data_IF_630197677645
#
_entry.id   IF_630197677645
#
_cell.length_a   1.000
_cell.length_b   1.000
_cell.length_c   1.000
_cell.angle_alpha   90.00
_cell.angle_beta   90.00
_cell.angle_gamma   90.00
#
_symmetry.space_group_name_H-M   'P 1'
#
loop_
_entity.id
_entity.type
_entity.pdbx_description
1 polymer ?
#
# COMPACT_ATOMS: atom_id res chain seq x y z
N UNK A 1 -11.81 -18.59 2.02
CA UNK A 1 -10.02 -18.40 0.96
C UNK A 1 -10.67 -16.91 0.24
N UNK A 2 -10.37 -15.95 0.69
CA UNK A 2 -10.27 -14.55 -0.13
C UNK A 2 -9.76 -14.81 -1.69
N UNK A 3 -9.67 -15.03 -2.44
CA UNK A 3 -9.25 -15.41 -3.57
C UNK A 3 -9.02 -13.65 -4.36
N UNK A 4 -7.99 -12.82 -3.67
CA UNK A 4 -7.41 -11.71 -4.25
C UNK A 4 -7.37 -12.05 -5.58
N UNK A 5 -8.02 -11.05 -6.71
CA UNK A 5 -7.80 -11.09 -8.06
C UNK A 5 -5.98 -10.63 -8.30
N UNK A 6 -5.41 -11.68 -9.47
CA UNK A 6 -4.48 -11.76 -9.53
C UNK A 6 -3.75 -10.61 -9.94
N UNK A 7 -3.33 -9.61 -9.28
CA UNK A 7 -2.35 -8.03 -9.83
C UNK A 7 -1.44 -8.10 -9.27
N UNK A 8 -1.11 -9.54 -10.04
CA UNK A 8 0.41 -10.04 -9.82
C UNK A 8 1.39 -11.25 -10.56
N UNK A 9 2.16 -10.96 -11.35
CA UNK A 9 2.70 -11.85 -12.44
C UNK A 9 3.90 -12.30 -11.86
N UNK A 10 4.91 -13.30 -11.76
CA UNK A 10 6.27 -13.19 -11.75
C UNK A 10 7.12 -11.82 -10.62
N UNK A 11 6.50 -11.20 -9.82
CA UNK A 11 6.71 -10.25 -9.43
C UNK A 11 6.53 -9.01 -9.65
N UNK A 12 5.79 -8.91 -10.79
CA UNK A 12 5.60 -7.77 -11.69
C UNK A 12 4.01 -7.30 -11.19
N UNK A 13 4.40 -6.26 -10.49
CA UNK A 13 2.41 -5.73 -9.67
C UNK A 13 1.76 -5.08 -11.19
N UNK A 14 0.47 -5.55 -11.52
CA UNK A 14 -0.45 -5.21 -12.62
C UNK A 14 -1.63 -4.51 -11.97
N UNK A 15 -1.53 -3.16 -12.03
CA UNK A 15 -2.46 -2.59 -11.29
C UNK A 15 -3.76 -2.30 -12.40
N UNK A 16 -5.09 -2.62 -11.56
CA UNK A 16 -6.32 -2.64 -12.34
C UNK A 16 -6.99 -1.61 -12.26
N UNK A 17 -7.28 -0.30 -12.50
CA UNK A 17 -8.16 0.86 -12.34
C UNK A 17 -9.89 0.65 -12.50
N UNK A 18 -10.38 1.35 -11.78
CA UNK A 18 -11.82 0.90 -11.75
C UNK A 18 -12.42 2.26 -12.74
N UNK A 19 -11.53 3.35 -13.19
CA UNK A 19 -11.91 4.31 -12.87
C UNK A 19 -10.79 5.06 -14.46
N UNK A 20 -11.17 5.67 -15.09
CA UNK A 20 -10.15 5.81 -16.15
C UNK A 20 -9.02 7.00 -15.41
N UNK A 21 -7.55 6.94 -15.61
CA UNK A 21 -6.74 8.32 -14.76
C UNK A 21 -7.12 9.39 -15.56
N UNK A 22 -6.72 10.60 -14.46
CA UNK A 22 -7.10 11.93 -14.82
C UNK A 22 -5.60 11.95 -14.93
N UNK A 23 -5.50 13.23 -15.60
CA UNK A 23 -3.62 13.40 -15.87
C UNK A 23 -3.54 13.97 -14.17
N UNK A 24 -3.98 15.19 -13.84
CA UNK A 24 -3.65 15.27 -12.14
C UNK A 24 -3.08 13.87 -11.97
N UNK A 25 -3.85 12.99 -11.49
CA UNK A 25 -3.72 11.63 -10.50
C UNK A 25 -2.25 10.55 -11.45
N UNK A 26 -1.73 11.20 -12.55
CA UNK A 26 -0.58 10.48 -13.04
C UNK A 26 0.88 10.44 -12.53
N UNK A 27 1.06 11.49 -11.43
CA UNK A 27 2.36 11.48 -11.13
C UNK A 27 2.41 10.94 -9.70
N UNK A 28 1.13 10.82 -8.95
CA UNK A 28 0.81 10.19 -7.93
C UNK A 28 0.69 8.42 -8.25
N UNK A 29 -0.09 8.40 -9.15
CA UNK A 29 0.41 6.64 -9.63
C UNK A 29 1.38 6.25 -10.34
N UNK A 30 2.16 6.96 -10.80
CA UNK A 30 3.53 6.37 -11.22
C UNK A 30 4.63 6.20 -10.06
N UNK A 31 4.77 7.28 -8.75
CA UNK A 31 5.08 7.66 -7.61
C UNK A 31 4.68 6.22 -7.03
N UNK A 32 3.53 5.51 -7.24
CA UNK A 32 3.16 3.81 -6.41
C UNK A 32 3.82 3.55 -6.64
N UNK A 33 3.50 3.17 -8.09
CA UNK A 33 4.47 1.88 -8.90
C UNK A 33 5.74 2.04 -9.02
N UNK A 34 6.72 3.28 -8.75
CA UNK A 34 8.10 3.19 -8.52
C UNK A 34 8.07 2.73 -7.11
N UNK A 35 7.26 2.92 -6.21
CA UNK A 35 7.70 1.88 -4.43
C UNK A 35 7.24 0.79 -5.02
N UNK A 36 6.69 0.36 -5.74
CA UNK A 36 5.95 -1.47 -5.71
C UNK A 36 7.06 -1.64 -6.59
N UNK A 37 7.56 -1.63 -7.46
CA UNK A 37 8.85 -1.90 -8.03
C UNK A 37 9.27 -2.43 -6.81
N UNK A 38 9.96 -1.44 -6.32
CA UNK A 38 10.95 -1.75 -5.22
C UNK A 38 10.58 -3.13 -3.85
N UNK A 39 9.20 -3.29 -3.93
CA UNK A 39 8.73 -4.52 -3.37
C UNK A 39 9.14 -5.38 -3.64
N UNK A 40 9.63 -6.15 -3.40
CA UNK A 40 9.96 -7.88 -3.66
C UNK A 40 9.11 -8.28 -3.12
N UNK A 41 8.12 -9.61 -3.39
CA UNK A 41 7.29 -10.13 -1.89
C UNK A 41 8.27 -11.71 -2.58
N UNK A 42 8.97 -12.25 -1.70
CA UNK A 42 8.81 -14.14 -1.74
C UNK A 42 8.05 -14.93 -1.40
N UNK A 43 7.03 -15.32 -1.98
CA UNK A 43 6.07 -16.14 -2.60
C UNK A 43 6.36 -17.20 -1.12
N UNK A 44 7.64 -17.64 -1.22
CA UNK A 44 7.99 -18.97 0.13
C UNK A 44 7.68 -18.65 1.45
N UNK A 45 8.07 -16.89 2.22
CA UNK A 45 8.06 -16.68 3.11
C UNK A 45 6.27 -16.43 3.60
N UNK A 46 6.43 -16.48 4.71
CA UNK A 46 5.03 -16.79 5.62
C UNK A 46 4.53 -15.17 5.87
N UNK A 47 3.83 -14.42 4.84
CA UNK A 47 3.45 -13.30 5.37
C UNK A 47 3.34 -13.10 6.92
N UNK A 48 4.09 -11.92 7.35
CA UNK A 48 4.04 -11.28 8.70
C UNK A 48 3.48 -10.08 8.88
N UNK A 49 1.80 -9.83 9.84
CA UNK A 49 1.35 -8.37 9.69
C UNK A 49 2.44 -7.78 10.41
N UNK A 50 2.95 -6.42 10.20
CA UNK A 50 4.07 -5.81 10.26
C UNK A 50 3.06 -4.55 11.31
N UNK A 51 2.53 -4.73 12.22
CA UNK A 51 1.64 -3.35 13.03
C UNK A 51 2.61 -2.71 13.91
N UNK A 52 2.82 -1.55 13.46
CA UNK A 52 3.27 -0.41 14.02
C UNK A 52 5.00 -0.67 14.52
N UNK A 53 5.56 0.49 14.71
CA UNK A 53 6.94 0.66 14.52
C UNK A 53 7.57 0.35 16.23
N UNK A 54 6.61 0.12 16.98
CA UNK A 54 6.89 -1.21 18.64
C UNK A 54 6.61 -1.87 18.33
N UNK A 55 7.90 -2.08 19.19
CA UNK A 55 8.84 -3.51 19.72
C UNK A 55 7.77 -4.76 20.38
N UNK A 56 6.30 -4.00 20.86
CA UNK A 56 5.56 -5.16 21.43
C UNK A 56 4.86 -5.58 20.08
N UNK A 57 4.42 -4.82 18.32
CA UNK A 57 4.01 -5.59 17.17
C UNK A 57 2.55 -5.90 17.60
N UNK A 58 1.82 -4.97 18.41
CA UNK A 58 0.26 -5.08 18.95
C UNK A 58 -0.15 -3.98 18.00
N UNK A 59 -1.02 -3.65 17.29
CA UNK A 59 -2.15 -3.08 16.64
C UNK A 59 -3.40 -2.68 17.54
N UNK A 60 -3.53 -1.09 18.18
CA UNK A 60 -4.67 -0.95 18.47
C UNK A 60 -5.13 0.46 17.70
N UNK A 61 -6.39 0.52 17.30
CA UNK A 61 -7.05 1.65 16.66
C UNK A 61 -6.86 3.20 17.01
N UNK A 62 -6.31 3.13 18.54
CA UNK A 62 -5.56 4.27 19.17
C UNK A 62 -4.62 5.10 18.52
N UNK A 63 -3.23 3.88 18.40
CA UNK A 63 -2.48 4.62 17.49
C UNK A 63 -2.21 4.98 16.11
N UNK A 64 -3.51 3.62 15.39
CA UNK A 64 -3.79 4.42 14.10
C UNK A 64 -4.00 5.58 13.95
N UNK A 65 -5.12 6.12 14.62
CA UNK A 65 -5.35 7.96 14.66
C UNK A 65 -3.99 8.88 14.81
N UNK A 66 -2.88 7.98 14.97
CA UNK A 66 -1.40 9.50 14.86
C UNK A 66 -0.67 9.43 13.70
N UNK A 67 -1.08 8.58 12.93
CA UNK A 67 -0.85 8.47 11.61
C UNK A 67 -1.82 9.04 10.51
N UNK A 68 -3.00 9.50 11.05
CA UNK A 68 -4.39 10.10 10.16
C UNK A 68 -4.47 11.61 10.35
N UNK A 69 -3.46 12.07 11.04
CA UNK A 69 -3.12 13.82 11.60
C UNK A 69 -2.64 14.29 9.88
N UNK A 70 -4.16 15.11 9.81
CA UNK A 70 -4.56 15.40 8.13
C UNK A 70 -3.19 16.80 7.59
N UNK A 71 -3.44 16.29 6.61
CA UNK A 71 -2.92 18.03 5.91
C UNK A 71 -3.90 18.58 5.82
N UNK A 72 -3.18 19.53 7.05
CA UNK A 72 -3.48 20.89 7.30
C UNK A 72 -3.92 21.67 5.85
N UNK A 73 -5.45 21.85 5.58
CA UNK A 73 -5.57 22.58 4.71
C UNK A 73 -5.14 24.04 4.81
N UNK A 74 -4.39 24.33 4.54
CA UNK A 74 -3.94 26.49 4.46
C UNK A 74 -4.96 27.52 3.16
N UNK A 75 -6.06 28.09 3.63
CA UNK A 75 -6.28 28.64 2.65
C UNK A 75 -5.71 29.88 1.58
#
# INVERSE_FOLDING_TARGET
MLQLPQYRVDNIWIPIFRTNLQDWEINEVLSLLHTLEECNLDEQTIDRLLWGNTKEGNYTVKESYKFLVFTEWHP
#
